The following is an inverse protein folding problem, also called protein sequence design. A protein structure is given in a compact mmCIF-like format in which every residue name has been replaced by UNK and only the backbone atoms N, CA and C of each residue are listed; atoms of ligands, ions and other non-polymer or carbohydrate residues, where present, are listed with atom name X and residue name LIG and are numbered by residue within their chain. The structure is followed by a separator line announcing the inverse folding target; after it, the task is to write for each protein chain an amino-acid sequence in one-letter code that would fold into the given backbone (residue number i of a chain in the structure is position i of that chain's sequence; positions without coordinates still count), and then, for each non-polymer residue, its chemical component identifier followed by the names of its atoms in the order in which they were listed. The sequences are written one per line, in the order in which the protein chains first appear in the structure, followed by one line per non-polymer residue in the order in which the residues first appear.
data_IF_218290290427
#
_entry.id   IF_218290290427
#
_cell.length_a   1.000
_cell.length_b   1.000
_cell.length_c   1.000
_cell.angle_alpha   90.00
_cell.angle_beta   90.00
_cell.angle_gamma   90.00
#
_symmetry.space_group_name_H-M   'P 1'
#
loop_
_entity.id
_entity.type
_entity.pdbx_description
1 polymer ?
#
# COMPACT_ATOMS: atom_id res chain seq x y z
N UNK A 1 11.23 -2.54 -6.34
CA UNK A 1 11.31 -0.92 -5.36
C UNK A 1 10.06 -0.59 -5.41
N UNK A 2 9.57 -0.52 -4.65
CA UNK A 2 7.74 0.19 -4.73
C UNK A 2 7.95 1.61 -5.30
N UNK A 3 7.23 1.98 -5.97
CA UNK A 3 7.08 3.49 -6.08
C UNK A 3 6.52 4.55 -5.52
N UNK A 4 7.13 5.58 -4.93
CA UNK A 4 6.42 6.41 -3.68
C UNK A 4 5.13 7.02 -4.47
N UNK A 5 4.73 7.24 -3.38
CA UNK A 5 2.91 8.24 -4.13
C UNK A 5 2.76 9.26 -5.06
N UNK A 6 3.93 9.67 -4.52
CA UNK A 6 4.70 11.05 -5.40
C UNK A 6 5.04 11.31 -6.70
N UNK A 7 5.38 9.88 -7.26
CA UNK A 7 6.61 9.38 -8.12
C UNK A 7 5.11 8.75 -8.69
N UNK A 8 3.79 8.12 -8.83
CA UNK A 8 3.10 7.25 -8.98
C UNK A 8 2.09 8.56 -9.88
N UNK A 9 1.84 9.34 -8.86
CA UNK A 9 1.00 10.69 -9.55
C UNK A 9 1.83 11.30 -10.81
N UNK A 10 2.73 11.73 -10.16
CA UNK A 10 3.81 12.31 -11.92
C UNK A 10 3.91 11.35 -12.84
N UNK A 11 4.03 9.57 -12.69
CA UNK A 11 3.56 9.13 -13.72
C UNK A 11 2.41 9.18 -14.60
N UNK A 12 1.33 9.37 -13.87
CA UNK A 12 -0.20 9.73 -14.46
C UNK A 12 -0.15 11.02 -14.87
N UNK A 13 0.01 12.01 -14.38
CA UNK A 13 0.14 13.11 -14.92
C UNK A 13 0.48 12.94 -16.38
N UNK A 14 2.45 12.49 -16.72
CA UNK A 14 3.00 12.04 -17.32
C UNK A 14 2.01 11.34 -18.65
N UNK A 15 1.63 10.68 -18.39
CA UNK A 15 0.75 9.07 -19.37
C UNK A 15 -0.33 9.64 -19.64
N UNK A 16 -1.54 10.67 -18.83
CA UNK A 16 -2.26 11.04 -19.37
C UNK A 16 -1.59 12.27 -20.45
N UNK A 17 -0.92 13.14 -20.35
CA UNK A 17 -0.02 14.07 -21.29
C UNK A 17 0.31 13.50 -22.45
N UNK A 18 0.87 12.65 -22.30
CA UNK A 18 1.50 11.82 -23.49
C UNK A 18 0.07 10.56 -24.48
N UNK A 19 -0.96 11.16 -23.73
CA UNK A 19 -1.70 9.95 -24.29
C UNK A 19 -1.73 8.73 -24.41
N UNK A 20 -1.23 7.78 -23.28
CA UNK A 20 -0.92 6.52 -22.82
C UNK A 20 -1.69 6.19 -22.04
N UNK A 21 -2.82 5.10 -22.70
CA UNK A 21 -3.89 4.61 -21.67
C UNK A 21 -3.19 3.27 -20.97
N UNK A 22 -2.00 3.07 -21.43
CA UNK A 22 -1.42 2.03 -20.76
C UNK A 22 -0.72 1.78 -19.78
N UNK A 23 -0.39 2.81 -19.68
CA UNK A 23 1.13 3.56 -18.87
C UNK A 23 0.42 4.18 -17.80
N UNK A 24 -0.96 4.74 -18.04
CA UNK A 24 -1.98 5.31 -17.29
C UNK A 24 -2.53 4.69 -16.51
N UNK A 25 -2.71 3.17 -16.71
CA UNK A 25 -3.50 2.38 -15.93
C UNK A 25 -2.33 1.58 -14.88
N UNK A 26 -1.18 1.57 -15.84
CA UNK A 26 -0.16 1.22 -14.69
C UNK A 26 -0.05 1.80 -13.48
N UNK A 27 0.27 3.32 -13.55
CA UNK A 27 0.48 3.89 -12.35
C UNK A 27 -0.47 4.79 -12.08
N UNK A 28 -1.83 4.33 -12.18
CA UNK A 28 -2.63 4.16 -11.19
C UNK A 28 -2.99 2.98 -10.45
N UNK A 29 -2.08 1.84 -10.76
CA UNK A 29 -2.31 0.37 -10.07
C UNK A 29 -1.38 0.63 -9.04
N UNK A 30 -0.33 1.60 -9.76
CA UNK A 30 0.97 1.76 -8.77
C UNK A 30 0.75 2.97 -7.37
N UNK A 31 -0.25 3.91 -7.93
CA UNK A 31 -0.59 4.31 -6.90
C UNK A 31 -1.75 3.72 -5.94
N UNK A 32 -2.38 3.11 -6.03
CA UNK A 32 -3.09 2.34 -5.09
C UNK A 32 -1.88 1.57 -4.39
N UNK A 33 -1.48 0.87 -4.70
CA UNK A 33 -0.26 -0.18 -3.99
C UNK A 33 1.14 0.59 -3.08
N UNK A 34 0.91 2.03 -3.41
CA UNK A 34 1.90 2.76 -3.09
C UNK A 34 1.10 3.27 -1.21
N UNK A 35 -0.27 3.99 -1.71
CA UNK A 35 -1.16 4.32 -0.36
C UNK A 35 -1.32 3.12 0.69
N UNK A 36 -1.37 1.86 0.17
CA UNK A 36 -1.84 0.68 1.17
C UNK A 36 -0.62 0.50 1.74
N UNK A 37 0.73 0.78 0.91
CA UNK A 37 2.26 0.31 1.44
C UNK A 37 2.10 1.27 2.74
N UNK A 38 2.32 2.76 2.44
CA UNK A 38 1.94 3.87 2.89
C UNK A 38 1.48 3.62 4.81
N UNK A 39 0.19 3.45 4.26
CA UNK A 39 -1.12 3.31 5.39
C UNK A 39 -0.34 2.22 6.35
N UNK A 40 0.06 0.67 5.38
CA UNK A 40 0.79 0.10 6.37
C UNK A 40 2.00 0.18 7.54
N UNK A 41 2.53 1.40 6.90
CA UNK A 41 3.71 1.67 7.60
C UNK A 41 3.70 2.47 8.35
N UNK A 42 2.29 3.70 8.33
CA UNK A 42 1.67 4.67 9.66
C UNK A 42 1.24 3.68 10.48
N UNK A 43 0.48 2.56 10.30
CA UNK A 43 -0.28 2.00 11.57
C UNK A 43 0.86 0.94 12.24
N UNK A 44 1.67 0.74 11.50
CA UNK A 44 3.10 -0.49 12.18
C UNK A 44 4.24 0.59 13.07
N UNK A 45 4.19 1.92 12.87
CA UNK A 45 5.12 3.28 13.14
C UNK A 45 3.86 3.67 14.45
N UNK A 46 2.98 3.31 14.29
CA UNK A 46 2.51 4.32 15.47
C UNK A 46 1.72 3.03 16.15
N UNK A 47 2.32 1.65 15.93
CA UNK A 47 1.93 0.64 16.76
C UNK A 47 2.95 0.93 18.19
N UNK A 48 2.21 0.41 19.50
CA UNK A 48 2.81 -0.08 20.84
C UNK A 48 3.83 -0.77 20.61
N UNK A 49 4.89 -0.98 20.64
CA UNK A 49 5.68 -2.05 20.53
C UNK A 49 5.43 -3.15 21.14
N UNK A 50 4.78 -4.40 20.38
CA UNK A 50 4.01 -5.35 20.02
C UNK A 50 5.07 -6.57 21.05
N UNK A 51 4.80 -7.16 21.98
CA UNK A 51 5.50 -8.84 22.50
C UNK A 51 5.35 -9.54 21.20
N UNK A 52 6.20 -11.11 21.47
CA UNK A 52 6.00 -11.74 20.82
C UNK A 52 5.08 -12.59 20.93
N UNK A 53 4.34 -12.82 21.52
CA UNK A 53 2.53 -13.41 21.81
C UNK A 53 1.73 -12.27 21.12
N UNK A 54 1.70 -11.26 21.22
CA UNK A 54 0.73 -10.22 20.62
C UNK A 54 0.64 -10.05 19.23
N UNK A 55 2.40 -10.38 18.48
CA UNK A 55 2.97 -10.13 16.92
C UNK A 55 2.49 -11.76 16.45
N UNK A 56 3.00 -13.11 17.22
CA UNK A 56 2.10 -14.03 16.99
C UNK A 56 0.60 -14.06 16.56
N UNK A 57 -0.44 -13.51 17.65
CA UNK A 57 -2.09 -12.95 17.86
C UNK A 57 -2.37 -12.47 16.40
N UNK A 58 -1.78 -11.06 16.27
CA UNK A 58 -1.35 -10.58 15.32
C UNK A 58 -1.71 -11.06 13.49
N UNK A 59 -0.31 -11.97 13.37
CA UNK A 59 -0.06 -12.83 12.31
C UNK A 59 -1.51 -13.70 11.95
N UNK A 60 -1.89 -14.19 13.13
CA UNK A 60 -3.23 -15.19 12.93
C UNK A 60 -4.26 -14.58 12.44
N UNK A 61 -4.56 -13.46 12.82
CA UNK A 61 -5.55 -12.18 12.58
C UNK A 61 -5.53 -12.27 10.86
N UNK A 62 -4.44 -11.56 10.60
CA UNK A 62 -4.38 -11.15 9.46
C UNK A 62 -4.04 -12.80 8.46
N UNK A 63 -3.63 -13.81 8.32
CA UNK A 63 -3.49 -14.30 7.63
C UNK A 63 -5.12 -15.22 7.64
N UNK A 64 -5.99 -15.36 8.86
CA UNK A 64 -7.22 -16.00 8.96
C UNK A 64 -8.24 -14.76 8.09
N UNK A 65 -8.18 -13.62 7.73
CA UNK A 65 -8.41 -12.60 7.06
C UNK A 65 -9.72 -12.05 7.64
N UNK A 66 -9.76 -12.13 9.46
CA UNK A 66 -10.83 -11.36 9.70
C UNK A 66 -11.52 -11.94 10.10
N UNK A 67 -11.51 -13.61 9.92
CA UNK A 67 -12.95 -14.01 10.17
C UNK A 67 -14.24 -13.46 11.20
N UNK A 68 -14.95 -12.59 10.42
CA UNK A 68 -16.45 -12.15 10.41
C UNK A 68 -16.70 -12.15 12.19
N UNK A 69 -16.97 -10.86 12.36
CA UNK A 69 -17.44 -10.05 13.22
C UNK A 69 -18.66 -9.17 12.25
#
# INVERSE_FOLDING_TARGET
MTVSVAKAVSLIANAVKDGDQVAEAAARTALEAAKLERQIHKVVAAAPPLSAAQRERLAMLLIGGGERN
#
